data_IF_002456242277
#
_entry.id   IF_002456242277
#
_cell.length_a   1.000
_cell.length_b   1.000
_cell.length_c   1.000
_cell.angle_alpha   90.00
_cell.angle_beta   90.00
_cell.angle_gamma   90.00
#
_symmetry.space_group_name_H-M   'P 1'
#
loop_
_entity.id
_entity.type
_entity.pdbx_description
1 polymer ?
#
# COMPACT_ATOMS: atom_id res chain seq x y z
N UNK A 1 -4.80 -0.04 -13.93
CA UNK A 1 -3.88 1.47 -13.87
C UNK A 1 -2.77 1.02 -12.77
N UNK A 2 -1.37 1.62 -12.59
CA UNK A 2 -0.37 1.52 -12.06
C UNK A 2 -0.76 2.81 -10.92
N UNK A 3 -0.42 2.90 -9.83
CA UNK A 3 -0.37 3.87 -8.51
C UNK A 3 0.92 2.95 -7.35
N UNK A 4 1.79 4.27 -7.21
CA UNK A 4 2.91 4.25 -5.97
C UNK A 4 2.48 4.78 -5.08
N UNK A 5 2.32 3.99 -3.68
CA UNK A 5 1.99 4.76 -2.50
C UNK A 5 3.38 5.05 -1.43
N UNK A 6 3.62 6.65 -1.16
CA UNK A 6 4.88 6.21 -0.21
C UNK A 6 4.31 6.52 0.98
N UNK A 7 4.15 5.34 1.69
CA UNK A 7 3.95 4.76 3.51
C UNK A 7 2.25 4.51 3.53
N UNK A 8 2.25 2.77 3.96
CA UNK A 8 1.07 2.45 3.80
C UNK A 8 0.79 3.23 5.88
N UNK A 9 0.55 4.56 6.26
CA UNK A 9 0.11 4.93 7.45
C UNK A 9 -1.45 4.76 7.17
N UNK A 10 -2.19 5.40 8.00
CA UNK A 10 -3.88 5.33 8.30
C UNK A 10 -4.09 5.71 6.80
N UNK A 11 -3.76 7.34 6.55
CA UNK A 11 -4.15 7.37 5.00
C UNK A 11 -3.97 6.64 4.21
N UNK A 12 -2.65 6.69 3.85
CA UNK A 12 -1.94 5.77 2.87
C UNK A 12 -2.36 4.41 2.30
N UNK A 13 -2.63 3.74 3.65
CA UNK A 13 -3.20 2.73 3.34
C UNK A 13 -4.54 2.36 3.24
N UNK A 14 -5.72 3.16 3.72
CA UNK A 14 -6.63 3.39 3.34
C UNK A 14 -7.15 4.20 1.74
N UNK A 15 -6.47 5.13 1.27
CA UNK A 15 -6.34 5.10 -0.06
C UNK A 15 -5.92 4.04 -0.94
N UNK A 16 -5.25 3.09 -0.55
CA UNK A 16 -4.36 1.84 -0.95
C UNK A 16 -5.27 0.86 -1.28
N UNK A 17 -6.48 0.67 -0.29
CA UNK A 17 -7.31 -0.32 -0.32
C UNK A 17 -8.21 0.36 -1.20
N UNK A 18 -8.49 1.28 -1.09
CA UNK A 18 -9.79 1.76 -2.33
C UNK A 18 -9.26 1.78 -3.80
N UNK A 19 -8.35 2.08 -4.13
CA UNK A 19 -7.68 2.00 -5.42
C UNK A 19 -7.67 0.42 -5.52
N UNK A 20 -6.70 -0.19 -4.87
CA UNK A 20 -7.04 -2.24 -5.08
C UNK A 20 -8.17 -2.54 -5.86
N UNK A 21 -9.14 -2.44 -4.46
CA UNK A 21 -10.58 -2.28 -4.83
C UNK A 21 -11.08 -1.97 -6.15
N UNK A 22 -10.48 -1.15 -6.77
CA UNK A 22 -11.10 -0.57 -8.32
C UNK A 22 -10.09 -1.16 -9.61
N UNK A 23 -9.31 -2.36 -9.18
CA UNK A 23 -8.32 -3.03 -9.63
C UNK A 23 -6.81 -2.47 -10.25
N UNK A 24 -6.68 -1.28 -9.52
CA UNK A 24 -5.78 -0.87 -9.88
C UNK A 24 -4.75 -1.52 -9.31
N UNK A 25 -3.69 -2.11 -9.58
CA UNK A 25 -2.15 -2.84 -9.33
C UNK A 25 -1.23 -1.27 -8.86
N UNK A 26 -1.20 -1.95 -7.04
CA UNK A 26 -0.12 -0.75 -6.26
C UNK A 26 1.47 -0.92 -5.81
N UNK A 27 2.01 -0.28 -5.83
CA UNK A 27 3.15 -0.50 -5.59
C UNK A 27 3.03 0.15 -4.03
N UNK A 28 4.04 -0.10 -3.58
CA UNK A 28 4.05 0.81 -1.43
C UNK A 28 5.37 0.72 -1.40
N UNK A 29 5.86 2.00 -1.04
CA UNK A 29 7.41 2.31 -0.61
C UNK A 29 6.97 2.12 0.64
N UNK A 30 7.50 1.66 1.64
CA UNK A 30 7.67 1.85 3.40
C UNK A 30 9.22 1.22 3.28
N UNK A 31 9.34 1.10 5.08
CA UNK A 31 10.09 1.35 5.99
C UNK A 31 9.77 0.56 7.04
N UNK A 32 11.03 -0.38 7.80
CA UNK A 32 10.90 -0.89 9.22
C UNK A 32 9.44 -2.11 8.92
N UNK A 33 8.89 -1.88 10.29
CA UNK A 33 8.40 -2.73 10.90
C UNK A 33 7.01 -2.58 9.45
N UNK A 34 6.79 -1.54 9.20
CA UNK A 34 5.81 -1.42 8.43
C UNK A 34 5.57 -1.86 7.13
N UNK A 35 7.13 -1.88 5.98
CA UNK A 35 7.55 -2.77 5.24
C UNK A 35 7.83 -4.70 5.48
N UNK A 36 8.08 -5.28 6.54
CA UNK A 36 7.77 -6.35 7.16
C UNK A 36 6.69 -6.39 7.02
N UNK A 37 5.51 -5.68 7.42
CA UNK A 37 4.28 -6.38 7.49
C UNK A 37 3.73 -6.18 6.46
N UNK A 38 3.77 -5.22 5.31
CA UNK A 38 3.30 -5.27 3.87
C UNK A 38 4.19 -6.36 2.84
N UNK A 39 5.07 -7.11 3.55
CA UNK A 39 5.65 -8.23 2.76
C UNK A 39 5.72 -9.79 3.14
N UNK A 40 4.55 -9.84 4.54
CA UNK A 40 4.25 -11.03 4.67
C UNK A 40 2.48 -11.00 4.43
N UNK A 41 2.03 -9.67 4.74
CA UNK A 41 -0.06 -9.67 4.89
C UNK A 41 -0.47 -9.10 4.11
N UNK A 42 0.25 -8.24 3.02
CA UNK A 42 0.17 -7.44 2.08
C UNK A 42 -0.76 -8.05 0.55
#
# INVERSE_FOLDING_TARGET
MKACIYGAGAIGGWIGARLAQAGCTLDVVARGATLEALQRDG
#
